data_IF_257122463517
#
_entry.id   IF_257122463517
#
_cell.length_a   1.000
_cell.length_b   1.000
_cell.length_c   1.000
_cell.angle_alpha   90.00
_cell.angle_beta   90.00
_cell.angle_gamma   90.00
#
_symmetry.space_group_name_H-M   'P 1'
#
loop_
_entity.id
_entity.type
_entity.pdbx_description
1 polymer ?
#
# COMPACT_ATOMS: atom_id res chain seq x y z
N UNK A 1 -28.22 -17.54 41.51
CA UNK A 1 -27.13 -17.05 40.77
C UNK A 1 -27.62 -16.63 39.49
N UNK A 2 -27.16 -15.24 39.06
CA UNK A 2 -27.24 -14.48 37.74
C UNK A 2 -26.05 -14.85 37.42
N UNK A 3 -25.37 -15.54 36.57
CA UNK A 3 -24.47 -14.92 35.79
C UNK A 3 -24.62 -14.19 34.52
N UNK A 4 -24.23 -12.72 34.01
CA UNK A 4 -24.50 -12.44 33.73
C UNK A 4 -23.51 -13.24 32.16
N UNK A 5 -23.50 -13.10 30.79
CA UNK A 5 -22.73 -13.40 29.59
C UNK A 5 -21.38 -12.31 29.53
N UNK A 6 -20.40 -12.76 28.96
CA UNK A 6 -19.67 -11.83 28.94
C UNK A 6 -19.50 -10.88 28.01
N UNK A 7 -19.66 -9.73 28.47
CA UNK A 7 -20.10 -8.17 27.23
C UNK A 7 -19.15 -8.50 25.78
N UNK A 8 -19.20 -8.68 24.63
CA UNK A 8 -17.85 -8.99 24.06
C UNK A 8 -17.96 -7.81 23.37
N UNK A 9 -16.61 -6.95 23.67
CA UNK A 9 -16.03 -5.83 23.50
C UNK A 9 -16.08 -6.46 21.73
N UNK A 10 -16.92 -5.39 21.07
CA UNK A 10 -16.52 -4.83 19.31
C UNK A 10 -15.72 -3.87 19.69
N UNK A 11 -14.16 -3.90 19.17
CA UNK A 11 -13.15 -2.81 19.29
C UNK A 11 -13.99 -2.40 17.44
N UNK A 12 -14.19 -0.99 17.91
CA UNK A 12 -14.90 -0.36 16.40
C UNK A 12 -13.61 0.47 15.86
N UNK A 13 -12.83 -0.29 14.68
CA UNK A 13 -12.22 0.11 13.85
C UNK A 13 -12.83 0.78 12.86
N UNK A 14 -12.48 1.94 12.34
CA UNK A 14 -12.90 2.46 11.61
C UNK A 14 -12.62 2.40 10.40
N UNK A 15 -13.01 2.59 8.89
CA UNK A 15 -13.12 1.85 7.39
C UNK A 15 -11.82 2.52 7.41
N UNK A 16 -10.99 3.49 7.48
CA UNK A 16 -9.84 3.92 7.36
C UNK A 16 -8.64 2.94 8.07
N UNK A 17 -9.49 2.57 8.96
CA UNK A 17 -7.86 1.91 9.69
C UNK A 17 -7.53 0.40 8.75
N UNK A 18 -9.30 -0.14 8.56
CA UNK A 18 -9.38 -1.78 7.92
C UNK A 18 -8.64 -1.76 6.46
N UNK A 19 -9.12 0.06 5.71
CA UNK A 19 -8.12 -0.08 4.36
C UNK A 19 -6.27 0.15 4.60
N UNK A 20 -6.14 0.82 5.74
CA UNK A 20 -4.51 0.85 5.98
C UNK A 20 -4.18 -0.40 6.44
N UNK A 21 -4.50 -0.98 7.24
CA UNK A 21 -3.55 -2.18 7.13
C UNK A 21 -4.19 -3.55 6.10
N UNK A 22 -5.56 -3.11 5.51
CA UNK A 22 -5.23 -4.18 4.55
C UNK A 22 -4.33 -4.25 3.21
N UNK A 23 -4.17 -2.66 2.94
CA UNK A 23 -3.17 -2.59 1.99
C UNK A 23 -1.89 -2.59 2.21
N UNK A 24 -1.67 -2.52 3.71
CA UNK A 24 0.05 -2.14 4.57
C UNK A 24 0.04 -3.64 4.27
N UNK A 25 -0.53 -4.89 4.15
CA UNK A 25 -0.49 -6.19 4.02
C UNK A 25 -0.64 -6.58 2.89
N UNK A 26 -1.44 -6.04 2.06
CA UNK A 26 -0.97 -6.51 0.44
C UNK A 26 0.31 -6.33 -0.20
N UNK A 27 0.72 -4.96 0.24
CA UNK A 27 1.49 -4.31 0.05
C UNK A 27 3.18 -4.99 0.12
N UNK A 28 3.14 -5.13 1.96
CA UNK A 28 3.93 -6.04 2.41
C UNK A 28 4.06 -7.01 1.67
N UNK A 29 3.25 -8.00 1.25
CA UNK A 29 3.61 -9.50 0.99
C UNK A 29 3.72 -9.13 -0.83
N UNK A 30 3.10 -8.25 -1.37
CA UNK A 30 3.79 -7.98 -2.76
C UNK A 30 5.23 -7.30 -3.16
N UNK A 31 5.63 -6.48 -2.01
CA UNK A 31 6.96 -5.95 -2.41
C UNK A 31 8.06 -6.88 -1.54
N UNK A 32 7.64 -7.79 -0.54
CA UNK A 32 8.61 -9.33 -0.07
C UNK A 32 9.05 -10.34 -1.12
N UNK A 33 7.82 -10.26 -1.75
CA UNK A 33 8.17 -11.01 -3.63
C UNK A 33 9.03 -10.73 -4.14
N UNK A 34 8.30 -9.55 -4.79
CA UNK A 34 9.55 -8.31 -5.46
C UNK A 34 10.83 -8.37 -5.10
N UNK A 35 11.28 -8.31 -3.69
CA UNK A 35 12.28 -8.01 -2.82
C UNK A 35 12.98 -9.43 -2.83
N UNK A 36 12.76 -10.45 -2.65
CA UNK A 36 13.18 -11.47 -3.08
C UNK A 36 13.59 -12.32 -4.03
N UNK A 37 12.64 -11.91 -5.55
CA UNK A 37 12.92 -12.05 -6.83
C UNK A 37 14.14 -11.62 -7.06
N UNK A 38 13.93 -10.00 -6.80
CA UNK A 38 14.94 -8.71 -7.53
C UNK A 38 16.88 -9.00 -6.77
N UNK A 39 16.28 -9.57 -5.36
CA UNK A 39 17.48 -10.13 -4.40
C UNK A 39 18.61 -11.33 -5.12
N UNK A 40 17.10 -12.48 -5.40
CA UNK A 40 18.18 -13.54 -6.15
C UNK A 40 18.41 -12.98 -7.72
N UNK A 41 17.96 -12.34 -8.59
CA UNK A 41 18.25 -12.08 -9.93
C UNK A 41 19.30 -11.54 -9.64
N UNK A 42 19.36 -10.17 -9.00
CA UNK A 42 20.56 -9.15 -8.73
C UNK A 42 22.13 -10.22 -8.98
N UNK A 43 21.38 -10.85 -7.97
CA UNK A 43 23.33 -12.03 -7.06
C UNK A 43 23.25 -13.07 -7.89
N UNK A 44 22.35 -13.44 -8.96
CA UNK A 44 23.15 -14.23 -9.83
C UNK A 44 23.24 -13.78 -10.91
N UNK A 45 23.08 -12.18 -11.27
CA UNK A 45 23.42 -11.78 -12.62
C UNK A 45 25.11 -11.33 -11.91
N UNK A 46 25.66 -10.71 -11.05
CA UNK A 46 26.54 -10.78 -10.36
C UNK A 46 27.09 -11.61 -10.80
N UNK A 47 26.99 -12.80 -9.88
CA UNK A 47 27.66 -14.24 -9.72
C UNK A 47 27.88 -14.54 -11.41
N UNK A 48 27.39 -14.59 -12.37
CA UNK A 48 27.32 -14.87 -13.99
C UNK A 48 28.48 -13.85 -14.13
N UNK A 49 28.46 -12.74 -13.90
CA UNK A 49 29.19 -11.69 -14.96
C UNK A 49 30.85 -11.72 -14.30
N UNK A 50 31.03 -12.37 -12.92
CA UNK A 50 32.58 -12.20 -12.59
C UNK A 50 32.64 -13.62 -13.33
N UNK A 51 32.01 -15.05 -13.50
CA UNK A 51 32.40 -15.99 -13.73
C UNK A 51 32.97 -15.50 -15.28
N UNK A 52 32.47 -15.06 -16.03
CA UNK A 52 32.29 -14.83 -17.30
C UNK A 52 33.60 -13.81 -17.12
N UNK A 53 33.82 -12.38 -16.36
CA UNK A 53 35.27 -12.02 -16.74
C UNK A 53 36.17 -13.00 -15.75
N UNK A 54 36.38 -13.87 -14.94
CA UNK A 54 36.89 -14.89 -14.79
C UNK A 54 37.56 -15.95 -16.21
N UNK A 55 35.96 -16.10 -16.57
CA UNK A 55 36.74 -17.15 -17.78
C UNK A 55 37.42 -16.74 -18.75
N UNK A 56 37.17 -15.44 -18.93
CA UNK A 56 37.58 -14.50 -20.08
C UNK A 56 39.39 -14.17 -19.61
N UNK A 57 39.32 -14.04 -18.62
CA UNK A 57 41.09 -13.51 -18.03
C UNK A 57 41.63 -15.29 -18.20
N UNK A 58 40.84 -16.07 -17.39
CA UNK A 58 42.13 -17.69 -17.34
C UNK A 58 41.87 -17.65 -19.13
N UNK A 59 41.25 -17.90 -19.80
CA UNK A 59 41.46 -18.52 -20.67
C UNK A 59 42.47 -17.68 -22.05
N UNK A 60 41.98 -16.24 -21.75
CA UNK A 60 43.41 -15.15 -22.30
C UNK A 60 44.51 -15.18 -21.59
N UNK A 61 44.57 -15.37 -20.18
CA UNK A 61 46.32 -15.67 -19.36
C UNK A 61 46.79 -17.14 -20.11
N UNK A 62 46.07 -18.01 -20.35
CA UNK A 62 46.62 -19.56 -20.63
C UNK A 62 47.20 -19.65 -21.42
N UNK A 63 46.30 -18.71 -23.02
CA UNK A 63 46.69 -18.59 -24.22
C UNK A 63 48.10 -18.28 -24.79
N UNK A 64 48.93 -17.51 -23.69
CA UNK A 64 50.10 -16.85 -23.61
C UNK A 64 51.20 -18.23 -22.77
N UNK A 65 50.38 -18.41 -21.77
CA UNK A 65 51.52 -19.29 -21.19
C UNK A 65 52.44 -20.45 -21.98
N UNK A 66 53.84 -20.32 -22.19
CA UNK A 66 54.66 -21.73 -22.87
C UNK A 66 54.32 -22.73 -22.10
N UNK A 67 53.90 -23.87 -22.64
CA UNK A 67 53.63 -25.28 -21.99
C UNK A 67 54.99 -26.14 -22.11
N UNK A 68 55.44 -25.68 -23.28
CA UNK A 68 57.26 -26.36 -22.91
C UNK A 68 58.21 -25.96 -22.29
N UNK A 69 58.17 -24.85 -21.81
CA UNK A 69 59.23 -23.90 -20.73
C UNK A 69 58.17 -24.18 -19.65
N UNK A 70 57.03 -24.20 -19.12
CA UNK A 70 56.62 -24.42 -17.75
C UNK A 70 56.82 -26.23 -17.36
N UNK A 71 56.79 -26.81 -18.41
CA UNK A 71 57.21 -28.46 -17.95
C UNK A 71 58.82 -28.47 -17.73
N UNK A 72 59.71 -28.03 -18.69
CA UNK A 72 60.85 -27.60 -18.85
C UNK A 72 61.72 -27.05 -17.35
N UNK A 73 61.00 -26.22 -16.92
CA UNK A 73 60.62 -25.67 -15.54
C UNK A 73 61.05 -26.90 -14.24
N UNK A 74 59.38 -27.39 -14.72
CA UNK A 74 58.99 -28.38 -13.76
C UNK A 74 59.72 -29.82 -13.27
N UNK A 75 60.94 -29.83 -14.71
CA UNK A 75 61.65 -31.21 -14.86
C UNK A 75 63.15 -30.57 -14.48
N UNK A 76 63.71 -29.45 -14.64
CA UNK A 76 64.98 -29.38 -14.25
C UNK A 76 65.47 -27.88 -13.22
N UNK A 77 64.88 -27.56 -12.73
CA UNK A 77 64.50 -26.33 -12.15
C UNK A 77 65.31 -26.97 -10.83
N UNK A 78 65.11 -25.58 -9.95
CA UNK A 78 65.76 -26.58 -8.41
C UNK A 78 65.29 -25.85 -7.54
N UNK A 79 64.69 -25.86 -6.12
CA UNK A 79 64.43 -24.97 -5.21
C UNK A 79 65.38 -24.63 -4.50
N UNK A 80 64.84 -23.08 -4.33
CA UNK A 80 65.67 -22.57 -3.43
C UNK A 80 65.84 -22.81 -2.43
N UNK A 81 66.26 -21.74 -1.51
CA UNK A 81 66.30 -21.78 0.21
C UNK A 81 65.01 -21.11 1.05
N UNK A 82 64.43 -20.57 -0.05
CA UNK A 82 62.94 -19.92 0.05
C UNK A 82 61.95 -21.11 -0.18
N UNK A 83 61.93 -21.78 -0.73
CA UNK A 83 61.01 -23.30 -1.08
C UNK A 83 60.82 -22.66 -2.21
N UNK A 84 60.99 -21.81 -3.06
CA UNK A 84 60.63 -21.26 -4.89
C UNK A 84 61.69 -21.33 -5.76
N UNK A 85 62.24 -21.02 -6.72
CA UNK A 85 62.97 -21.35 -7.83
C UNK A 85 63.78 -20.26 -8.27
N UNK A 86 65.43 -19.50 -8.30
CA UNK A 86 65.85 -18.80 -8.88
C UNK A 86 66.61 -19.14 -10.72
N UNK A 87 65.51 -19.77 -10.98
CA UNK A 87 65.17 -20.60 -12.56
C UNK A 87 64.53 -18.82 -13.16
N UNK A 88 65.55 -18.73 -14.41
CA UNK A 88 64.90 -17.22 -15.22
C UNK A 88 63.09 -17.64 -15.93
N UNK A 89 63.19 -18.93 -15.81
CA UNK A 89 61.76 -19.39 -16.76
C UNK A 89 60.53 -19.09 -15.52
N UNK A 90 61.34 -19.24 -14.45
CA UNK A 90 60.42 -19.17 -13.06
C UNK A 90 59.76 -18.08 -13.05
N UNK A 91 60.77 -16.91 -12.95
CA UNK A 91 60.90 -15.45 -12.85
C UNK A 91 59.89 -14.89 -14.62
N UNK A 92 60.11 -15.24 -15.62
CA UNK A 92 59.61 -15.29 -16.93
C UNK A 92 57.84 -15.65 -16.84
N UNK A 93 57.55 -16.84 -15.99
CA UNK A 93 56.36 -17.09 -16.24
C UNK A 93 55.30 -16.07 -15.05
N UNK A 94 56.17 -15.67 -13.46
CA UNK A 94 55.72 -14.62 -12.64
C UNK A 94 55.50 -13.27 -13.13
N UNK A 95 56.54 -13.48 -14.42
CA UNK A 95 56.00 -11.85 -15.27
C UNK A 95 54.85 -11.28 -15.75
N UNK A 96 54.36 -12.59 -16.70
CA UNK A 96 53.29 -12.83 -17.35
C UNK A 96 52.23 -12.72 -16.13
N UNK A 97 51.75 -13.74 -14.99
CA UNK A 97 51.26 -13.27 -14.13
C UNK A 97 50.79 -12.20 -13.21
N UNK A 98 52.02 -11.46 -13.63
CA UNK A 98 51.74 -9.94 -13.07
C UNK A 98 51.39 -9.33 -13.84
N UNK A 99 51.70 -9.32 -14.96
CA UNK A 99 50.84 -8.60 -16.11
C UNK A 99 49.81 -8.97 -16.22
N UNK A 100 49.07 -10.29 -15.98
CA UNK A 100 47.61 -10.70 -16.12
C UNK A 100 46.56 -9.91 -14.78
N UNK A 101 47.25 -10.14 -13.58
CA UNK A 101 47.19 -9.27 -12.16
C UNK A 101 46.90 -7.77 -12.71
N UNK A 102 48.20 -7.24 -12.98
CA UNK A 102 47.64 -5.68 -13.65
C UNK A 102 46.42 -5.06 -14.50
N UNK A 103 46.03 -5.88 -15.40
CA UNK A 103 44.71 -6.14 -15.59
C UNK A 103 43.62 -6.01 -14.98
N UNK A 104 43.92 -7.41 -14.51
CA UNK A 104 42.48 -7.92 -13.48
C UNK A 104 42.72 -7.80 -11.95
N UNK A 105 43.11 -6.85 -11.53
CA UNK A 105 43.26 -7.04 -9.77
C UNK A 105 42.86 -8.01 -8.90
N UNK A 106 42.01 -8.30 -9.33
CA UNK A 106 41.39 -9.38 -8.87
C UNK A 106 41.48 -10.99 -9.13
N UNK A 107 42.33 -11.13 -10.07
CA UNK A 107 42.77 -12.63 -10.25
C UNK A 107 44.23 -12.96 -9.78
N UNK A 108 44.35 -13.71 -8.67
CA UNK A 108 45.49 -14.27 -7.99
C UNK A 108 45.60 -15.42 -8.94
N UNK A 109 46.86 -15.72 -9.98
CA UNK A 109 46.77 -16.78 -10.77
C UNK A 109 48.03 -17.67 -10.28
N UNK A 110 47.95 -18.98 -10.36
CA UNK A 110 49.19 -20.40 -10.35
C UNK A 110 48.99 -21.19 -11.39
N UNK A 111 50.43 -21.80 -11.56
CA UNK A 111 50.47 -23.15 -12.83
C UNK A 111 50.57 -24.12 -11.83
N UNK A 112 49.87 -25.12 -11.73
CA UNK A 112 50.54 -26.58 -11.28
C UNK A 112 49.98 -27.31 -12.55
N UNK A 113 50.84 -28.55 -11.55
CA UNK A 113 51.00 -29.88 -12.85
C UNK A 113 49.74 -31.29 -12.16
N UNK A 114 49.89 -32.10 -12.84
CA UNK A 114 48.97 -33.24 -12.26
C UNK A 114 49.83 -34.20 -11.75
N UNK A 115 49.95 -34.44 -10.43
CA UNK A 115 50.76 -35.74 -10.13
C UNK A 115 50.75 -37.06 -10.25
N UNK A 116 51.49 -37.74 -9.52
CA UNK A 116 51.23 -39.63 -9.70
C UNK A 116 50.26 -39.82 -8.61
N UNK A 117 50.26 -39.06 -7.78
CA UNK A 117 49.26 -39.73 -6.53
C UNK A 117 47.53 -39.47 -6.94
N UNK A 118 46.20 -40.10 -6.75
CA UNK A 118 45.42 -39.56 -7.10
C UNK A 118 44.55 -38.41 -6.19
N UNK A 119 43.98 -37.40 -6.84
CA UNK A 119 44.29 -35.72 -6.61
C UNK A 119 45.41 -35.00 -6.05
N UNK A 120 46.48 -35.28 -6.56
CA UNK A 120 47.58 -34.56 -6.29
C UNK A 120 47.37 -33.71 -7.04
N UNK A 121 48.20 -32.48 -6.97
CA UNK A 121 48.92 -31.01 -7.72
C UNK A 121 50.05 -30.35 -7.36
N UNK A 122 50.85 -30.68 -8.00
CA UNK A 122 52.33 -29.89 -7.81
C UNK A 122 52.58 -28.94 -8.58
N UNK A 123 52.26 -27.49 -7.54
CA UNK A 123 52.06 -26.47 -7.55
C UNK A 123 53.76 -25.55 -8.10
N UNK A 124 53.66 -24.90 -9.68
CA UNK A 124 55.39 -24.61 -10.02
C UNK A 124 55.17 -23.23 -9.92
N UNK A 125 54.03 -22.17 -10.56
CA UNK A 125 54.17 -20.77 -10.22
C UNK A 125 53.20 -20.46 -9.53
N UNK A 126 53.14 -19.00 -8.39
CA UNK A 126 52.14 -19.02 -7.87
C UNK A 126 52.83 -17.32 -7.40
N UNK A 127 51.39 -16.66 -8.03
CA UNK A 127 51.90 -15.10 -8.01
C UNK A 127 52.04 -14.42 -6.69
N UNK A 128 51.19 -14.93 -5.86
CA UNK A 128 51.42 -14.36 -4.14
C UNK A 128 52.90 -14.82 -4.04
N UNK A 129 53.80 -15.79 -4.46
CA UNK A 129 55.50 -15.80 -4.06
C UNK A 129 56.00 -13.89 -3.92
N UNK A 130 55.08 -13.32 -5.13
CA UNK A 130 55.58 -11.53 -5.30
C UNK A 130 55.49 -10.51 -4.37
N UNK A 131 53.96 -10.96 -3.72
CA UNK A 131 53.26 -10.13 -2.80
C UNK A 131 53.46 -11.08 -1.42
N UNK A 132 53.25 -11.75 -0.99
CA UNK A 132 52.85 -11.85 0.09
C UNK A 132 53.21 -13.69 0.39
N UNK A 133 54.15 -14.30 0.26
CA UNK A 133 54.83 -15.57 0.46
C UNK A 133 54.16 -16.36 1.66
N UNK A 134 53.65 -15.88 2.74
CA UNK A 134 52.88 -16.67 3.76
C UNK A 134 51.47 -16.90 2.53
N UNK A 135 51.27 -16.89 1.46
CA UNK A 135 49.57 -17.12 0.79
C UNK A 135 50.00 -17.45 -0.07
N UNK A 136 51.24 -17.99 -0.64
CA UNK A 136 52.14 -19.13 -2.19
C UNK A 136 52.30 -20.08 -1.84
N UNK A 137 51.80 -21.28 -2.84
CA UNK A 137 52.78 -22.02 -2.70
C UNK A 137 53.70 -22.34 -3.02
N UNK A 138 54.79 -23.07 -2.61
CA UNK A 138 56.28 -23.46 -3.11
C UNK A 138 56.25 -23.65 -4.75
N UNK A 139 57.23 -24.11 -5.03
CA UNK A 139 57.91 -24.33 -5.95
C UNK A 139 58.16 -26.04 -5.96
N UNK A 140 57.28 -26.97 -6.70
CA UNK A 140 57.26 -28.32 -6.62
C UNK A 140 56.45 -28.81 -5.09
N UNK A 141 55.67 -27.67 -4.92
CA UNK A 141 55.01 -27.83 -3.84
C UNK A 141 53.84 -29.06 -3.77
N UNK A 142 53.80 -30.45 -3.19
CA UNK A 142 52.42 -31.33 -3.78
C UNK A 142 51.40 -30.68 -2.82
N UNK A 143 50.31 -30.84 -3.26
CA UNK A 143 48.99 -30.58 -2.42
C UNK A 143 47.77 -31.78 -3.28
N UNK A 144 47.78 -32.79 -1.87
CA UNK A 144 46.89 -33.81 -2.40
C UNK A 144 45.15 -33.40 -1.40
N UNK A 145 44.35 -33.63 -2.62
CA UNK A 145 42.64 -33.18 -2.12
C UNK A 145 41.94 -33.94 -1.60
N UNK A 146 41.38 -34.06 -0.85
CA UNK A 146 40.36 -35.29 -0.56
C UNK A 146 39.32 -35.73 -2.02
N UNK A 147 39.34 -35.14 -2.72
CA UNK A 147 38.59 -35.53 -3.79
C UNK A 147 39.01 -34.84 -5.00
N UNK A 148 38.52 -35.45 -6.16
CA UNK A 148 39.08 -34.78 -7.57
C UNK A 148 37.84 -33.33 -7.91
N UNK A 149 38.76 -32.58 -7.52
CA UNK A 149 37.66 -31.01 -7.45
C UNK A 149 37.67 -30.42 -8.50
N UNK A 150 37.26 -29.13 -8.79
CA UNK A 150 37.10 -28.34 -10.20
C UNK A 150 38.40 -28.22 -10.43
N UNK A 151 39.80 -27.91 -9.94
CA UNK A 151 41.23 -28.07 -10.41
C UNK A 151 41.73 -29.18 -11.11
N UNK A 152 41.32 -30.00 -10.84
CA UNK A 152 41.78 -31.55 -11.67
C UNK A 152 40.96 -31.98 -12.65
N UNK A 153 39.63 -31.11 -13.26
CA UNK A 153 38.80 -31.01 -14.23
C UNK A 153 39.21 -29.82 -15.02
N UNK A 154 39.69 -29.25 -14.16
CA UNK A 154 40.89 -27.99 -14.94
C UNK A 154 41.88 -28.32 -15.94
N UNK A 155 42.14 -29.75 -15.70
CA UNK A 155 43.71 -30.33 -16.67
C UNK A 155 43.28 -30.77 -17.60
N UNK A 156 41.43 -30.99 -17.85
CA UNK A 156 41.03 -31.25 -19.31
C UNK A 156 40.14 -30.83 -19.91
N UNK A 157 39.26 -29.30 -19.07
CA UNK A 157 38.25 -28.47 -19.83
C UNK A 157 38.52 -27.67 -18.56
N UNK A 158 38.40 -26.17 -19.10
CA UNK A 158 38.06 -24.85 -18.75
C UNK A 158 37.13 -25.25 -17.54
N UNK A 159 36.90 -24.81 -16.17
CA UNK A 159 36.36 -25.11 -15.31
C UNK A 159 35.75 -23.99 -14.04
N UNK A 160 34.70 -23.28 -14.21
CA UNK A 160 34.43 -22.95 -13.29
C UNK A 160 33.49 -23.06 -11.97
N UNK A 161 34.07 -22.67 -10.51
CA UNK A 161 33.45 -22.54 -9.24
C UNK A 161 33.25 -21.57 -8.64
N UNK A 162 31.81 -21.19 -8.90
CA UNK A 162 31.84 -19.90 -8.82
C UNK A 162 30.79 -19.93 -6.93
N UNK A 163 31.07 -20.90 -6.07
CA UNK A 163 30.63 -21.21 -4.86
C UNK A 163 31.83 -20.40 -4.39
N UNK A 164 31.57 -19.43 -3.34
CA UNK A 164 32.35 -19.04 -3.26
C UNK A 164 33.48 -20.13 -1.12
N UNK A 165 33.78 -20.35 -1.54
CA UNK A 165 34.68 -21.42 -0.43
C UNK A 165 35.74 -20.32 0.52
N UNK A 166 35.80 -21.04 1.66
CA UNK A 166 36.91 -20.61 2.72
C UNK A 166 38.16 -20.88 3.02
N UNK A 167 39.16 -20.83 2.83
CA UNK A 167 40.65 -21.35 3.30
C UNK A 167 41.40 -20.45 4.11
N UNK A 168 42.62 -21.14 4.61
CA UNK A 168 43.95 -20.25 5.44
C UNK A 168 44.20 -18.75 4.87
N UNK A 169 43.95 -18.89 3.50
CA UNK A 169 44.37 -17.72 2.52
C UNK A 169 43.30 -16.44 2.42
N UNK A 170 41.81 -16.98 2.31
CA UNK A 170 40.76 -16.17 2.73
C UNK A 170 39.34 -16.70 1.83
N UNK A 171 38.92 -15.96 1.23
CA UNK A 171 37.16 -16.23 0.57
C UNK A 171 37.38 -15.98 -0.89
N UNK A 172 37.29 -17.51 -1.40
CA UNK A 172 37.64 -17.12 -2.98
C UNK A 172 36.41 -18.10 -3.84
N UNK A 173 36.31 -17.53 -5.10
CA UNK A 173 35.81 -18.44 -6.11
C UNK A 173 37.00 -18.23 -7.14
N UNK A 174 36.79 -19.52 -8.04
CA UNK A 174 38.17 -20.17 -8.93
C UNK A 174 37.67 -20.36 -9.99
N UNK A 175 38.42 -20.32 -11.17
CA UNK A 175 38.66 -21.32 -12.30
C UNK A 175 39.82 -21.92 -12.47
N UNK A 176 39.66 -22.22 -13.67
CA UNK A 176 41.03 -23.56 -13.84
C UNK A 176 40.80 -23.44 -15.54
N UNK A 177 41.64 -23.80 -16.07
CA UNK A 177 41.75 -23.70 -17.54
C UNK A 177 43.33 -24.79 -18.09
N UNK A 178 43.09 -25.88 -18.99
CA UNK A 178 43.90 -26.38 -19.07
C UNK A 178 45.38 -25.70 -19.98
N UNK A 179 46.76 -25.91 -19.74
CA UNK A 179 47.65 -25.49 -20.77
C UNK A 179 48.34 -26.54 -21.45
N UNK A 180 48.04 -26.11 -22.62
CA UNK A 180 48.81 -26.85 -23.93
C UNK A 180 50.68 -26.78 -24.39
N UNK A 181 51.29 -27.84 -24.45
CA UNK A 181 52.52 -27.50 -24.99
C UNK A 181 52.28 -27.14 -26.86
N UNK A 182 53.42 -26.71 -27.62
CA UNK A 182 53.35 -26.70 -28.50
C UNK A 182 52.85 -27.66 -29.21
N UNK A 183 52.61 -29.36 -28.97
CA UNK A 183 52.11 -30.21 -29.47
C UNK A 183 50.53 -30.11 -29.51
N UNK A 184 50.05 -29.27 -28.48
CA UNK A 184 48.49 -29.43 -28.17
C UNK A 184 48.04 -30.52 -27.39
N UNK A 185 48.86 -30.74 -26.57
CA UNK A 185 48.96 -31.99 -25.23
C UNK A 185 48.74 -31.00 -23.87
N UNK A 186 47.67 -31.23 -23.11
CA UNK A 186 47.60 -30.58 -22.27
C UNK A 186 48.94 -30.66 -21.20
N UNK A 187 49.01 -29.96 -20.52
CA UNK A 187 50.78 -30.31 -19.75
C UNK A 187 50.57 -29.41 -18.26
N UNK A 188 49.94 -28.80 -18.10
CA UNK A 188 49.71 -28.24 -17.04
C UNK A 188 48.16 -27.41 -16.66
N UNK A 189 47.80 -27.11 -15.50
CA UNK A 189 46.38 -25.99 -15.46
C UNK A 189 47.27 -24.30 -15.03
N UNK A 190 46.19 -23.99 -14.99
CA UNK A 190 46.32 -22.51 -14.78
C UNK A 190 45.21 -22.48 -13.79
N UNK A 191 45.35 -21.80 -12.52
CA UNK A 191 44.52 -21.59 -11.67
C UNK A 191 44.27 -19.84 -11.58
N UNK A 192 42.72 -19.77 -11.34
CA UNK A 192 42.70 -18.08 -10.88
C UNK A 192 41.29 -18.07 -9.86
N UNK A 193 42.16 -17.48 -8.95
CA UNK A 193 41.20 -17.35 -7.70
C UNK A 193 41.35 -16.07 -7.50
N UNK A 194 39.68 -15.15 -7.63
CA UNK A 194 39.38 -14.00 -7.25
C UNK A 194 38.63 -14.16 -5.93
N UNK A 195 38.98 -12.91 -5.34
CA UNK A 195 39.08 -12.52 -3.97
C UNK A 195 36.91 -12.78 -3.99
N UNK A 196 36.25 -13.54 -3.18
CA UNK A 196 35.45 -13.62 -2.74
C UNK A 196 34.74 -12.08 -2.05
N UNK A 197 35.56 -11.21 -1.23
CA UNK A 197 34.99 -10.25 -0.77
C UNK A 197 34.33 -8.99 -1.68
N UNK A 198 35.15 -8.97 -2.85
CA UNK A 198 34.00 -8.47 -3.74
C UNK A 198 33.02 -8.95 -4.06
N UNK A 199 32.41 -10.21 -4.29
CA UNK A 199 30.86 -11.03 -4.58
C UNK A 199 30.25 -10.34 -3.04
N UNK A 200 30.38 -10.35 -1.51
CA UNK A 200 30.17 -9.88 -0.48
C UNK A 200 29.57 -8.14 -0.63
N UNK A 201 30.60 -7.49 -0.92
CA UNK A 201 30.17 -6.02 -1.14
C UNK A 201 28.94 -6.06 -2.16
N UNK A 202 28.99 -6.36 -3.44
CA UNK A 202 27.96 -6.38 -4.28
C UNK A 202 26.81 -6.94 -3.89
N UNK A 203 26.56 -7.85 -3.22
CA UNK A 203 25.28 -8.36 -2.21
C UNK A 203 25.05 -7.04 -1.24
N UNK A 204 26.09 -6.55 -0.51
CA UNK A 204 25.77 -5.64 0.48
C UNK A 204 25.09 -4.09 -0.46
N UNK A 205 25.94 -3.87 -1.26
CA UNK A 205 25.67 -2.88 -1.98
C UNK A 205 24.32 -3.06 -2.36
N UNK A 206 23.58 -4.10 -2.92
CA UNK A 206 22.49 -4.20 -3.86
C UNK A 206 21.34 -4.45 -2.48
N UNK A 207 21.78 -4.98 -1.57
CA UNK A 207 21.29 -5.03 -0.32
C UNK A 207 20.62 -3.70 0.62
N UNK A 208 21.55 -2.75 0.32
CA UNK A 208 21.40 -1.35 0.96
C UNK A 208 20.88 -0.40 0.12
N UNK A 209 20.83 -0.76 -1.50
CA UNK A 209 20.28 -0.05 -2.56
C UNK A 209 18.92 -0.19 -2.35
N UNK A 210 18.52 -1.81 -1.79
CA UNK A 210 16.56 -2.05 -1.82
C UNK A 210 16.64 -2.18 -0.53
N UNK A 211 17.08 -1.99 0.65
CA UNK A 211 16.53 -1.24 1.78
C UNK A 211 16.24 -0.06 1.27
N UNK A 212 16.60 1.02 0.88
CA UNK A 212 16.95 2.44 0.76
C UNK A 212 15.60 2.49 -0.06
N UNK A 213 15.72 1.97 -1.47
CA UNK A 213 14.20 2.64 -2.27
C UNK A 213 12.83 1.40 -1.72
N UNK A 214 13.30 0.69 -0.60
CA UNK A 214 11.90 -0.26 0.15
C UNK A 214 11.81 0.85 1.31
N UNK A 215 12.37 1.81 1.94
CA UNK A 215 11.84 2.52 2.75
C UNK A 215 11.15 4.03 1.83
N UNK A 216 11.99 4.16 1.37
CA UNK A 216 11.15 5.19 0.33
C UNK A 216 9.83 5.14 -0.39
N UNK A 217 9.80 3.78 -0.94
CA UNK A 217 8.16 3.51 -1.35
C UNK A 217 7.29 3.28 -0.33
N UNK A 218 7.92 2.82 1.04
CA UNK A 218 6.61 2.63 2.03
C UNK A 218 6.40 4.17 2.59
N UNK A 219 7.56 5.29 2.73
CA UNK A 219 7.10 6.48 2.72
C UNK A 219 5.66 6.85 2.11
N UNK A 220 6.28 6.85 0.29
CA UNK A 220 5.15 6.99 -0.29
C UNK A 220 3.92 6.72 -0.32
N UNK A 221 3.68 5.51 0.15
CA UNK A 221 2.62 4.49 0.07
C UNK A 221 2.06 5.00 1.49
N UNK A 222 2.60 5.46 2.62
CA UNK A 222 2.21 5.80 3.84
C UNK A 222 1.13 6.70 3.23
N UNK A 223 1.88 8.16 2.61
CA UNK A 223 1.86 9.69 2.62
C UNK A 223 0.28 9.19 1.18
N UNK A 224 0.24 8.19 0.55
CA UNK A 224 -0.62 8.27 -0.23
C UNK A 224 -2.05 7.73 0.81
N UNK A 225 -1.91 6.67 1.54
CA UNK A 225 -2.75 6.14 2.45
C UNK A 225 -3.16 7.39 3.02
N UNK A 226 -2.70 8.10 3.86
CA UNK A 226 -2.90 9.21 4.72
C UNK A 226 -3.94 10.24 3.61
N UNK A 227 -2.91 10.41 2.46
CA UNK A 227 -3.82 11.75 1.45
C UNK A 227 -5.50 10.54 1.12
N UNK A 228 -4.88 9.82 1.04
CA UNK A 228 -6.41 9.02 0.79
C UNK A 228 -7.60 9.29 1.72
N UNK A 229 -7.35 8.58 2.82
CA UNK A 229 -7.95 8.80 3.71
C UNK A 229 -8.17 10.10 4.40
N UNK A 230 -7.54 11.30 4.16
CA UNK A 230 -7.51 12.45 4.49
C UNK A 230 -8.85 12.92 3.53
N UNK A 231 -8.83 12.76 1.94
CA UNK A 231 -9.45 13.25 0.86
C UNK A 231 -10.54 12.48 0.46
N UNK A 232 -10.96 11.49 0.64
CA UNK A 232 -11.61 10.36 0.31
C UNK A 232 -12.21 9.98 1.44
N UNK A 233 -11.83 9.22 2.61
CA UNK A 233 -12.56 8.52 3.54
C UNK A 233 -13.55 9.15 4.58
N UNK A 234 -12.78 10.13 5.35
CA UNK A 234 -13.06 11.43 5.52
C UNK A 234 -14.52 11.70 6.03
N UNK A 235 -14.82 12.64 4.34
CA UNK A 235 -16.25 13.26 3.89
C UNK A 235 -16.81 12.22 3.83
N UNK A 236 -16.93 10.99 3.18
CA UNK A 236 -17.74 9.55 3.48
C UNK A 236 -18.28 9.49 4.87
N UNK A 237 -17.65 9.27 6.19
CA UNK A 237 -17.66 8.86 6.66
C UNK A 237 -18.35 9.48 7.74
N UNK A 238 -18.43 11.36 7.76
CA UNK A 238 -19.04 12.44 7.93
C UNK A 238 -20.21 12.24 7.40
N UNK A 239 -20.27 12.35 6.18
CA UNK A 239 -21.91 12.25 5.27
C UNK A 239 -22.72 10.90 5.99
N UNK A 240 -21.92 10.20 5.90
CA UNK A 240 -23.10 8.87 6.93
C UNK A 240 -23.00 9.35 8.20
N UNK A 241 -22.24 9.66 9.16
CA UNK A 241 -22.83 10.36 10.52
C UNK A 241 -24.05 11.30 10.24
N UNK A 242 -23.87 12.28 9.82
CA UNK A 242 -25.11 13.11 8.75
C UNK A 242 -26.55 12.35 8.72
N UNK A 243 -26.01 11.41 7.98
CA UNK A 243 -27.34 10.93 7.56
C UNK A 243 -27.92 10.08 8.94
N UNK A 244 -27.17 9.85 9.61
CA UNK A 244 -28.04 8.93 10.82
C UNK A 244 -29.28 9.75 11.80
N UNK A 245 -27.96 11.22 11.95
CA UNK A 245 -28.70 12.55 12.81
C UNK A 245 -29.92 12.71 11.83
N UNK A 246 -30.08 12.61 10.64
CA UNK A 246 -30.76 13.21 9.95
C UNK A 246 -32.39 11.74 9.82
N UNK A 247 -31.93 10.91 10.20
CA UNK A 247 -32.82 9.61 9.97
C UNK A 247 -33.42 9.26 11.09
N UNK A 248 -33.15 9.88 12.58
CA UNK A 248 -33.38 10.26 13.71
C UNK A 248 -34.28 11.77 14.03
N UNK A 249 -34.56 12.23 13.14
CA UNK A 249 -35.27 13.22 12.63
C UNK A 249 -34.50 14.73 12.66
N UNK A 250 -32.88 14.76 13.13
CA UNK A 250 -32.38 16.32 13.19
C UNK A 250 -32.33 16.75 12.23
N UNK A 251 -33.21 17.73 11.29
CA UNK A 251 -32.80 17.96 9.96
C UNK A 251 -32.13 19.07 10.01
N UNK A 252 -31.25 19.96 11.13
CA UNK A 252 -30.45 21.08 11.47
C UNK A 252 -28.92 20.67 11.25
N UNK A 253 -28.57 20.20 10.11
CA UNK A 253 -27.23 19.74 10.04
C UNK A 253 -26.93 20.21 9.25
N UNK A 254 -24.83 20.74 9.36
CA UNK A 254 -24.69 21.60 8.23
C UNK A 254 -23.93 20.37 7.16
N UNK A 255 -24.67 21.07 6.08
CA UNK A 255 -23.83 19.59 5.03
C UNK A 255 -22.69 20.53 4.21
N UNK A 256 -22.81 22.42 4.47
CA UNK A 256 -21.63 22.92 3.88
C UNK A 256 -20.01 22.40 4.39
N UNK A 257 -19.89 21.69 5.61
CA UNK A 257 -18.74 20.99 5.68
C UNK A 257 -18.06 20.26 4.58
N UNK A 258 -19.07 19.33 3.89
CA UNK A 258 -18.51 18.48 3.46
C UNK A 258 -18.27 18.56 1.84
N UNK A 259 -18.18 20.25 1.65
CA UNK A 259 -18.31 21.11 0.37
C UNK A 259 -16.78 21.61 0.40
N UNK A 260 -16.28 21.11 -0.78
CA UNK A 260 -14.69 22.26 -0.97
C UNK A 260 -14.53 23.25 -1.98
N UNK A 261 -14.65 24.28 -1.60
CA UNK A 261 -14.54 25.80 -2.62
C UNK A 261 -13.46 25.43 -4.02
N UNK A 262 -12.46 24.94 -3.79
CA UNK A 262 -11.29 25.22 -4.73
C UNK A 262 -11.47 23.96 -5.78
N UNK A 263 -11.89 22.60 -5.18
CA UNK A 263 -11.73 21.67 -6.48
C UNK A 263 -13.43 20.37 -6.12
N UNK A 264 -14.45 20.92 -7.06
CA UNK A 264 -15.72 20.13 -6.93
C UNK A 264 -15.11 18.57 -7.47
N UNK A 265 -15.82 17.71 -6.17
CA UNK A 265 -15.30 16.36 -6.76
C UNK A 265 -16.91 15.53 -6.66
N UNK A 266 -16.88 14.53 -7.29
CA UNK A 266 -18.41 13.13 -6.52
C UNK A 266 -18.62 13.52 -5.39
N UNK A 267 -18.03 13.40 -4.20
CA UNK A 267 -18.77 14.18 -3.11
C UNK A 267 -19.03 14.85 -2.75
N UNK A 268 -18.46 16.58 -3.54
CA UNK A 268 -19.35 17.44 -3.18
C UNK A 268 -20.73 16.89 -4.44
N UNK A 269 -20.60 16.47 -5.06
CA UNK A 269 -21.95 16.44 -6.31
C UNK A 269 -23.10 15.44 -5.32
N UNK A 270 -22.44 14.84 -4.20
CA UNK A 270 -23.01 13.69 -3.62
C UNK A 270 -23.66 14.63 -2.30
N UNK A 271 -22.97 15.58 -1.87
CA UNK A 271 -23.46 16.13 -1.02
C UNK A 271 -24.39 17.60 -1.12
N UNK A 272 -24.42 18.06 -2.48
CA UNK A 272 -25.40 18.92 -3.00
C UNK A 272 -26.97 17.68 -2.80
N UNK A 273 -26.71 16.88 -3.74
CA UNK A 273 -27.75 15.78 -4.01
C UNK A 273 -28.90 15.35 -2.56
N UNK A 274 -27.36 14.92 -1.70
CA UNK A 274 -28.10 14.74 0.08
C UNK A 274 -28.96 16.10 0.26
N UNK A 275 -28.40 16.96 0.36
CA UNK A 275 -28.91 18.40 0.78
C UNK A 275 -30.43 18.30 0.36
N UNK A 276 -30.53 18.34 -0.86
CA UNK A 276 -31.60 18.76 -1.77
C UNK A 276 -32.94 17.29 -1.20
N UNK A 277 -32.38 16.48 -0.81
CA UNK A 277 -32.88 15.08 -0.46
C UNK A 277 -33.65 15.45 0.64
N UNK A 278 -32.95 16.21 2.11
CA UNK A 278 -33.15 16.18 3.49
C UNK A 278 -34.22 17.37 3.44
N UNK A 279 -33.97 18.41 2.69
CA UNK A 279 -35.08 19.31 2.61
C UNK A 279 -36.38 18.67 2.11
N UNK A 280 -36.93 18.24 0.83
CA UNK A 280 -37.31 17.19 0.96
C UNK A 280 -38.15 16.49 2.04
N UNK A 281 -37.30 15.86 2.55
CA UNK A 281 -37.61 15.08 3.56
C UNK A 281 -38.31 15.74 4.47
N UNK A 282 -37.61 16.74 5.06
CA UNK A 282 -38.34 18.07 6.03
C UNK A 282 -39.74 18.24 6.04
N UNK A 283 -39.64 18.72 4.40
CA UNK A 283 -41.23 19.24 3.95
C UNK A 283 -42.05 18.17 3.78
N UNK A 284 -41.78 17.47 3.68
CA UNK A 284 -42.70 16.24 3.58
C UNK A 284 -43.14 15.63 4.94
N UNK A 285 -42.86 15.63 6.10
CA UNK A 285 -42.27 15.53 7.54
C UNK A 285 -43.38 16.45 8.03
N UNK A 286 -43.49 18.35 8.18
CA UNK A 286 -43.78 18.90 8.17
C UNK A 286 -45.45 19.04 7.58
N UNK A 287 -45.34 18.94 6.40
CA UNK A 287 -46.87 19.02 5.71
C UNK A 287 -47.57 17.64 6.22
N UNK A 288 -46.83 16.44 6.45
CA UNK A 288 -47.63 15.53 7.05
C UNK A 288 -48.38 15.37 9.08
N UNK A 289 -47.32 16.45 9.21
CA UNK A 289 -47.41 16.89 10.84
C UNK A 289 -49.04 18.06 11.13
N UNK A 290 -48.39 18.28 9.36
CA UNK A 290 -49.84 19.26 9.74
C UNK A 290 -51.17 19.09 9.33
N UNK A 291 -50.85 17.95 8.66
CA UNK A 291 -52.25 17.20 8.08
C UNK A 291 -53.15 16.56 9.24
N UNK A 292 -52.01 15.90 9.81
CA UNK A 292 -52.33 15.07 10.94
C UNK A 292 -52.93 16.00 12.08
N UNK A 293 -52.27 17.31 11.99
CA UNK A 293 -53.23 18.42 13.29
C UNK A 293 -54.12 18.56 12.60
N UNK A 294 -54.69 19.10 11.61
CA UNK A 294 -56.17 19.31 10.74
C UNK A 294 -56.46 18.23 11.21
N UNK A 295 -56.60 17.20 10.63
CA UNK A 295 -57.41 15.93 10.78
C UNK A 295 -57.37 15.74 12.21
N UNK A 296 -57.36 16.14 13.34
CA UNK A 296 -57.48 16.11 15.18
C UNK A 296 -58.51 17.31 14.93
N UNK A 297 -58.27 18.02 14.56
CA UNK A 297 -59.18 19.30 14.82
C UNK A 297 -60.51 19.21 14.27
N UNK A 298 -60.53 18.32 13.02
CA UNK A 298 -61.48 17.98 12.50
C UNK A 298 -62.35 17.18 13.16
N UNK A 299 -62.00 16.29 13.86
CA UNK A 299 -62.42 14.96 14.23
C UNK A 299 -62.65 15.28 15.46
N UNK A 300 -62.33 16.34 16.55
CA UNK A 300 -62.52 17.15 17.77
C UNK A 300 -63.79 17.92 17.63
N UNK A 301 -64.19 18.47 16.67
CA UNK A 301 -65.30 19.24 16.30
C UNK A 301 -66.39 18.52 15.96
N UNK A 302 -65.90 17.53 14.81
CA UNK A 302 -66.95 16.36 14.83
C UNK A 302 -67.69 14.96 15.99
N UNK A 303 -66.33 15.39 16.93
CA UNK A 303 -67.06 14.81 17.84
C UNK A 303 -67.71 15.74 18.97
N UNK A 304 -67.17 17.14 19.15
CA UNK A 304 -68.18 18.18 19.50
C UNK A 304 -69.56 18.56 19.59
N UNK A 305 -69.28 18.33 17.74
CA UNK A 305 -70.89 18.24 17.50
C UNK A 305 -71.50 17.05 17.68
N UNK A 306 -71.29 16.41 17.52
CA UNK A 306 -72.08 14.78 18.16
C UNK A 306 -72.41 14.92 19.90
N UNK A 307 -71.86 15.51 20.58
CA UNK A 307 -71.78 15.75 21.69
C UNK A 307 -73.12 16.83 22.37
N UNK A 308 -72.94 17.74 21.18
CA UNK A 308 -73.87 18.64 21.54
C UNK A 308 -75.45 18.36 20.94
N UNK A 309 -74.97 17.36 19.62
CA UNK A 309 -76.58 16.90 19.52
C UNK A 309 -76.78 15.96 19.83
N UNK A 310 -76.34 15.02 21.09
CA UNK A 310 -76.89 14.71 22.05
C UNK A 310 -77.04 15.28 23.33
N UNK A 311 -76.71 16.52 23.87
CA UNK A 311 -77.32 16.85 24.69
C UNK A 311 -78.83 18.10 24.21
N UNK A 312 -79.09 18.35 23.41
CA UNK A 312 -79.60 19.07 22.57
C UNK A 312 -81.24 18.28 22.44
N UNK A 313 -80.83 16.94 22.23
CA UNK A 313 -81.99 16.00 21.75
C UNK A 313 -82.03 14.90 23.20
N UNK A 314 -81.58 15.37 24.32
CA UNK A 314 -81.76 14.84 25.89
C UNK A 314 -83.00 15.68 26.37
N UNK A 315 -83.99 14.99 27.43
CA UNK A 315 -85.04 16.24 27.80
C UNK A 315 -85.16 17.16 28.23
N UNK A 316 -83.91 17.27 28.94
CA UNK A 316 -83.10 18.97 29.69
C UNK A 316 -83.43 19.95 28.34
N UNK A 317 -83.27 19.77 27.22
CA UNK A 317 -82.96 20.78 26.82
C UNK A 317 -84.62 21.05 26.08
N UNK A 318 -85.29 20.37 25.98
CA UNK A 318 -86.74 20.57 25.84
C UNK A 318 -87.86 21.29 27.13
N UNK A 319 -87.12 20.29 28.12
CA UNK A 319 -87.95 21.14 29.42
C UNK A 319 -87.48 22.72 29.27
N UNK A 320 -86.21 23.21 28.75
CA UNK A 320 -86.11 24.47 29.13
C UNK A 320 -86.14 25.47 28.02
N UNK A 321 -86.57 24.77 27.10
CA UNK A 321 -87.15 25.57 26.02
C UNK A 321 -88.72 25.50 26.12
N UNK A 322 -89.90 24.91 26.89
CA UNK A 322 -91.15 24.69 26.89
C UNK A 322 -91.01 25.93 28.57
N UNK A 323 -90.23 25.94 29.32
CA UNK A 323 -90.17 27.31 30.70
C UNK A 323 -89.87 28.46 29.97
N UNK A 324 -88.99 28.74 29.18
CA UNK A 324 -88.75 30.09 27.99
C UNK A 324 -89.78 30.70 27.33
N UNK A 325 -90.48 29.52 26.62
CA UNK A 325 -91.85 30.00 26.50
C UNK A 325 -92.98 30.28 27.24
N UNK A 326 -93.16 30.02 28.26
CA UNK A 326 -93.89 30.19 29.20
C UNK A 326 -94.06 31.46 29.88
N UNK A 327 -92.57 31.64 30.03
CA UNK A 327 -91.99 32.84 30.59
C UNK A 327 -92.16 33.68 29.22
N UNK A 328 -92.24 33.90 28.05
CA UNK A 328 -92.51 34.78 26.91
C UNK A 328 -94.02 35.46 26.82
N UNK A 329 -94.90 34.12 27.09
CA UNK A 329 -96.38 34.58 26.97
C UNK A 329 -96.54 35.04 27.97
N UNK A 330 -95.72 34.62 29.44
CA UNK A 330 -95.82 35.62 30.74
C UNK A 330 -96.09 37.41 30.48
N UNK A 331 -94.75 37.19 29.68
CA UNK A 331 -94.35 38.48 29.36
C UNK A 331 -95.11 39.50 28.47
N UNK A 332 -96.02 38.78 27.74
CA UNK A 332 -96.84 39.10 26.33
C UNK A 332 -97.90 39.55 26.76
N UNK A 333 -98.28 38.43 28.13
CA UNK A 333 -99.93 38.87 28.71
C UNK A 333 -99.78 40.04 29.43
N UNK A 334 -98.54 40.74 30.20
CA UNK A 334 -98.40 41.60 31.35
C UNK A 334 -98.21 42.97 30.08
N UNK A 335 -97.91 42.93 28.85
CA UNK A 335 -98.26 44.19 28.03
C UNK A 335 -99.03 44.53 27.51
N UNK A 336 -100.61 43.58 27.59
CA UNK A 336 -101.43 44.09 26.91
C UNK A 336 -102.48 44.53 27.80
N UNK A 337 -102.53 44.85 29.16
CA UNK A 337 -103.13 45.63 29.76
C UNK A 337 -103.04 46.99 30.03
N UNK A 338 -102.04 47.74 29.70
CA UNK A 338 -102.58 49.30 29.81
C UNK A 338 -101.82 49.85 28.57
N UNK A 339 -103.58 50.50 27.75
CA UNK A 339 -103.48 51.72 27.01
C UNK A 339 -104.32 52.48 27.02
N UNK A 340 -104.05 54.16 26.95
CA UNK A 340 -104.98 54.57 25.93
C UNK A 340 -104.30 55.34 24.96
N UNK A 341 -105.19 55.86 24.14
CA UNK A 341 -105.10 56.36 22.30
C UNK A 341 -104.76 57.95 22.64
N UNK A 342 -104.16 58.07 21.85
CA UNK A 342 -104.97 59.05 20.40
C UNK A 342 -103.72 59.80 19.35
N UNK A 343 -103.80 59.87 17.83
CA UNK A 343 -103.40 60.30 17.17
C UNK A 343 -102.19 61.05 16.61
N UNK A 344 -102.04 61.02 15.29
CA UNK A 344 -101.02 61.98 14.53
C UNK A 344 -99.87 61.66 13.88
N UNK A 345 -100.33 60.70 12.59
CA UNK A 345 -99.29 61.61 11.65
C UNK A 345 -97.79 61.80 11.66
N UNK A 346 -96.64 61.70 10.68
CA UNK A 346 -96.74 61.62 9.15
C UNK A 346 -95.35 60.96 8.86
N UNK A 347 -95.38 60.52 7.54
CA UNK A 347 -94.72 59.89 6.39
C UNK A 347 -93.32 60.52 6.68
N UNK A 348 -92.28 59.95 5.95
CA UNK A 348 -91.90 59.55 4.56
C UNK A 348 -91.01 58.14 4.37
N UNK A 349 -91.33 57.26 2.73
CA UNK A 349 -90.03 56.28 2.25
C UNK A 349 -88.49 56.50 2.68
N UNK A 350 -88.79 55.37 2.66
CA UNK A 350 -87.92 54.29 1.46
C UNK A 350 -86.28 55.22 0.84
N UNK A 351 -85.19 54.20 0.75
CA UNK A 351 -84.91 52.75 0.14
C UNK A 351 -83.19 53.04 0.17
N UNK A 352 -82.86 51.71 0.60
CA UNK A 352 -82.25 50.67 -0.65
C UNK A 352 -81.16 51.59 -1.05
N UNK A 353 -79.93 50.70 -1.26
CA UNK A 353 -78.94 50.22 -2.19
C UNK A 353 -77.29 49.90 -1.45
N UNK A 354 -77.01 49.24 -2.34
CA UNK A 354 -75.79 48.06 -2.23
C UNK A 354 -74.63 48.72 -2.41
N UNK A 355 -73.88 48.13 -3.36
CA UNK A 355 -72.07 48.93 -3.72
C UNK A 355 -71.89 49.28 -4.89
N UNK A 356 -70.40 49.43 -4.69
CA UNK A 356 -69.72 48.27 -5.91
C UNK A 356 -67.86 48.41 -5.42
N UNK A 357 -67.94 47.19 -5.88
CA UNK A 357 -66.38 46.87 -6.90
C UNK A 357 -65.53 48.31 -6.98
N UNK A 358 -64.40 47.55 -6.59
CA UNK A 358 -62.56 47.50 -7.47
C UNK A 358 -62.45 48.60 -8.22
N UNK A 359 -61.28 49.30 -8.87
CA UNK A 359 -60.27 48.06 -9.13
C UNK A 359 -58.52 48.20 -8.98
N UNK A 360 -57.94 47.10 -9.51
CA UNK A 360 -56.48 47.03 -9.44
C UNK A 360 -56.19 48.52 -10.48
N UNK A 361 -54.68 49.07 -10.97
CA UNK A 361 -54.24 48.58 -11.29
C UNK A 361 -52.45 47.90 -10.69
N UNK A 362 -51.45 47.49 -11.49
CA UNK A 362 -50.70 47.08 -12.79
C UNK A 362 -49.53 47.80 -12.87
N UNK A 363 -48.64 46.98 -13.02
CA UNK A 363 -47.26 46.64 -14.25
C UNK A 363 -45.59 48.01 -13.41
N UNK A 364 -45.27 46.91 -14.36
CA UNK A 364 -44.25 47.23 -14.37
C UNK A 364 -42.53 47.05 -13.34
N UNK A 365 -41.39 46.25 -13.46
CA UNK A 365 -40.98 45.41 -14.72
C UNK A 365 -39.86 44.73 -14.12
#
# INVERSE_FOLDING_TARGET
MNSNPPKRMHIFVSLHIKLLLLFTLLFTVAFALAYYWFYNFATNQAIIRIGEDLRVTLVGAADRIDGDELIALYETGQPNEAGFTDDPRYKDQLDWLDTVHGVEPRAWLYTYLKGDEPNEMIFITDLFSRYNTDKAAGFREHYVADNAGPPYSGLEVTTLDLHPYTDKFGRWISGYTPIHNSAGEVVAGLGIDFQADYVAQVQQAIINSMITAFAVTYVILFLLVYLISRFFTRPIVNLTSIAELIGEGDYHQDLSVLRKDQFPDEIDKLAEVFEIMVGKVQKREQNLKRQVAQLRIEIDDAKRQRDVKKIVETDMFADLQSKAEAIRKRRRDKIKGNKPADRGATSTETKSDNPPTEPQPGLSS
#
